data_IF_913819731110
#
_entry.id   IF_913819731110
#
_cell.length_a   1.000
_cell.length_b   1.000
_cell.length_c   1.000
_cell.angle_alpha   90.00
_cell.angle_beta   90.00
_cell.angle_gamma   90.00
#
_symmetry.space_group_name_H-M   'P 1'
#
loop_
_entity.id
_entity.type
_entity.pdbx_description
1 polymer ?
#
# COMPACT_ATOMS: atom_id res chain seq x y z
N UNK A 1 35.18 29.02 12.15
CA UNK A 1 34.39 28.48 12.91
C UNK A 1 32.75 28.70 12.62
N UNK A 2 32.94 29.67 12.27
CA UNK A 2 30.76 30.15 11.56
C UNK A 2 31.15 29.58 10.11
N UNK A 3 31.79 29.54 9.25
CA UNK A 3 31.99 28.66 8.00
C UNK A 3 31.66 27.15 7.73
N UNK A 4 32.05 26.56 9.26
CA UNK A 4 32.24 24.89 9.65
C UNK A 4 30.50 24.74 9.92
N UNK A 5 29.82 25.85 11.08
CA UNK A 5 28.90 25.80 11.52
C UNK A 5 27.50 25.58 10.28
N UNK A 6 27.60 27.17 9.44
CA UNK A 6 26.91 27.46 8.37
C UNK A 6 26.58 25.88 7.20
N UNK A 7 27.72 25.48 6.83
CA UNK A 7 28.03 24.06 6.53
C UNK A 7 27.26 22.88 6.92
N UNK A 8 27.59 22.72 8.05
CA UNK A 8 27.22 21.48 9.24
C UNK A 8 25.03 21.44 8.98
N UNK A 9 24.80 23.33 9.04
CA UNK A 9 23.71 23.18 9.90
C UNK A 9 22.96 23.33 7.67
N UNK A 10 23.25 23.17 6.60
CA UNK A 10 23.00 23.12 5.32
C UNK A 10 22.88 21.48 5.14
N UNK A 11 24.00 20.84 5.03
CA UNK A 11 23.82 19.77 5.52
C UNK A 11 22.77 18.77 5.98
N UNK A 12 22.59 19.44 7.28
CA UNK A 12 21.99 18.65 8.40
C UNK A 12 20.52 18.88 7.59
N UNK A 13 20.03 20.18 7.48
CA UNK A 13 18.85 20.43 6.67
C UNK A 13 18.80 19.61 5.01
N UNK A 14 19.48 19.11 4.57
CA UNK A 14 19.50 18.85 3.06
C UNK A 14 18.75 17.38 3.35
N UNK A 15 19.74 16.96 4.33
CA UNK A 15 19.48 15.46 5.01
C UNK A 15 17.82 15.35 5.52
N UNK A 16 17.30 16.21 6.45
CA UNK A 16 16.28 16.24 6.67
C UNK A 16 15.25 16.62 5.74
N UNK A 17 15.49 17.04 4.48
CA UNK A 17 14.43 17.58 3.35
C UNK A 17 14.38 15.99 2.83
N UNK A 18 15.87 14.92 3.06
CA UNK A 18 15.82 13.97 1.97
C UNK A 18 14.89 13.11 2.89
N UNK A 19 15.41 12.73 3.99
CA UNK A 19 14.51 11.91 5.28
C UNK A 19 12.83 12.15 4.73
N UNK A 20 12.75 13.20 4.81
CA UNK A 20 10.83 13.89 5.14
C UNK A 20 10.23 13.49 3.57
N UNK A 21 11.63 13.46 2.65
CA UNK A 21 10.60 12.64 1.24
C UNK A 21 10.68 11.31 1.44
N UNK A 22 11.42 10.45 1.97
CA UNK A 22 11.50 8.83 1.87
C UNK A 22 10.35 8.38 3.05
N UNK A 23 10.37 9.32 4.41
CA UNK A 23 9.13 9.23 4.72
C UNK A 23 7.51 9.31 4.05
N UNK A 24 7.84 10.23 3.86
CA UNK A 24 6.43 10.32 3.07
C UNK A 24 6.11 9.59 1.26
N UNK A 25 6.92 8.99 0.85
CA UNK A 25 7.03 7.65 -0.29
C UNK A 25 6.29 6.50 0.65
N UNK A 26 7.48 6.67 1.86
CA UNK A 26 7.04 4.68 2.78
C UNK A 26 5.92 5.00 3.22
N UNK A 27 4.85 5.89 3.14
CA UNK A 27 3.82 6.07 3.86
C UNK A 27 2.76 5.92 3.06
N UNK A 28 2.77 6.34 1.90
CA UNK A 28 2.17 6.40 0.05
C UNK A 28 2.07 5.18 -0.13
N UNK A 29 3.49 4.15 0.11
CA UNK A 29 3.51 3.08 -0.33
C UNK A 29 2.69 1.95 0.63
N UNK A 30 2.65 2.40 1.96
CA UNK A 30 1.95 1.68 3.07
C UNK A 30 0.63 1.84 2.58
N UNK A 31 -0.08 3.29 2.21
CA UNK A 31 -1.44 3.28 2.48
C UNK A 31 -1.78 2.24 0.20
N UNK A 32 -0.92 1.82 -0.22
CA UNK A 32 -0.84 1.15 -1.68
C UNK A 32 -0.69 -0.38 -0.96
N UNK A 33 -0.14 -0.64 -0.08
CA UNK A 33 0.25 -2.00 0.24
C UNK A 33 -1.31 -2.11 1.44
N UNK A 34 -1.75 -0.99 1.76
CA UNK A 34 -3.01 -2.07 2.88
C UNK A 34 -4.28 -2.09 2.22
N UNK A 35 -4.36 -1.32 1.18
CA UNK A 35 -5.34 -1.63 -0.13
C UNK A 35 -5.79 -2.61 -0.56
N UNK A 36 -4.20 -2.94 -1.06
CA UNK A 36 -4.18 -4.99 -1.78
C UNK A 36 -4.21 -5.27 -1.00
N UNK A 37 -4.48 -5.50 0.41
CA UNK A 37 -3.97 -6.36 1.58
C UNK A 37 -5.95 -6.69 2.00
N UNK A 38 -6.43 -5.17 1.99
CA UNK A 38 -7.59 -5.44 1.82
C UNK A 38 -8.63 -6.33 0.46
N UNK A 39 -7.72 -6.00 -0.16
CA UNK A 39 -8.84 -6.62 -1.42
C UNK A 39 -8.28 -7.89 -2.04
N UNK A 40 -7.48 -8.59 -1.54
CA UNK A 40 -7.40 -9.72 -1.61
C UNK A 40 -7.72 -10.79 -0.24
N UNK A 41 -7.81 -9.92 0.95
CA UNK A 41 -8.07 -10.60 2.07
C UNK A 41 -10.12 -10.38 1.72
N UNK A 42 -10.33 -9.36 1.07
CA UNK A 42 -12.11 -9.55 0.39
C UNK A 42 -12.37 -10.85 0.05
N UNK A 43 -11.52 -10.98 -1.08
CA UNK A 43 -11.85 -12.16 -1.82
C UNK A 43 -11.60 -13.56 -1.43
N UNK A 44 -10.68 -13.48 -0.36
CA UNK A 44 -10.32 -14.71 0.51
C UNK A 44 -11.70 -15.16 0.90
N UNK A 45 -12.29 -13.77 1.83
CA UNK A 45 -13.62 -14.27 2.42
C UNK A 45 -14.82 -14.54 1.74
N UNK A 46 -14.72 -14.07 0.41
CA UNK A 46 -15.94 -14.72 -0.45
C UNK A 46 -15.38 -15.34 -1.19
N UNK A 47 -14.47 -16.31 -1.43
CA UNK A 47 -13.94 -17.58 -1.66
C UNK A 47 -14.59 -18.66 -0.69
N UNK A 48 -14.33 -18.65 0.89
CA UNK A 48 -14.46 -19.07 1.70
C UNK A 48 -16.11 -19.56 1.91
N UNK A 49 -17.11 -18.30 1.81
CA UNK A 49 -18.17 -18.14 1.25
C UNK A 49 -18.74 -19.37 0.13
N UNK A 50 -17.98 -18.98 -0.83
CA UNK A 50 -18.18 -20.26 -1.75
C UNK A 50 -17.90 -21.35 -1.85
N UNK A 51 -17.12 -21.40 -1.19
CA UNK A 51 -16.38 -23.11 -1.07
C UNK A 51 -17.90 -23.81 -0.21
N UNK A 52 -18.77 -23.10 0.28
CA UNK A 52 -19.74 -23.69 1.27
C UNK A 52 -20.95 -24.09 0.33
N UNK A 53 -21.05 -23.22 -1.08
CA UNK A 53 -22.06 -23.29 -1.67
C UNK A 53 -21.55 -22.92 -3.33
N UNK A 54 -21.11 -24.13 -3.65
CA UNK A 54 -20.84 -24.31 -5.31
C UNK A 54 -21.79 -24.00 -6.12
N UNK A 55 -22.08 -22.64 -6.28
CA UNK A 55 -23.09 -22.09 -7.01
C UNK A 55 -22.49 -21.06 -8.20
N UNK A 56 -23.02 -21.29 -9.39
CA UNK A 56 -23.02 -20.89 -10.67
C UNK A 56 -23.25 -19.05 -10.94
N UNK A 57 -23.87 -19.01 -10.05
CA UNK A 57 -23.96 -17.32 -9.61
C UNK A 57 -23.25 -16.73 -9.26
N UNK A 58 -22.77 -16.91 -8.21
CA UNK A 58 -21.76 -16.76 -7.74
C UNK A 58 -20.07 -16.44 -8.09
N UNK A 59 -20.11 -17.60 -9.09
CA UNK A 59 -18.66 -17.77 -10.05
C UNK A 59 -18.85 -16.41 -11.04
N UNK A 60 -20.45 -16.60 -11.63
CA UNK A 60 -20.33 -15.34 -12.45
C UNK A 60 -20.06 -14.06 -11.94
N UNK A 61 -20.28 -13.83 -10.46
CA UNK A 61 -20.39 -12.31 -9.98
C UNK A 61 -19.34 -12.08 -10.00
N UNK A 62 -18.34 -12.86 -9.63
CA UNK A 62 -16.74 -12.94 -9.31
C UNK A 62 -16.22 -12.95 -10.48
N UNK A 63 -16.60 -13.13 -11.77
CA UNK A 63 -15.95 -13.02 -13.02
C UNK A 63 -16.28 -11.79 -13.25
N UNK A 64 -17.27 -10.94 -13.08
CA UNK A 64 -18.23 -9.74 -13.42
C UNK A 64 -17.20 -8.72 -12.35
N UNK A 65 -16.45 -9.16 -11.08
CA UNK A 65 -15.82 -8.22 -10.55
C UNK A 65 -14.54 -8.60 -10.82
N UNK A 66 -14.01 -9.08 -11.82
CA UNK A 66 -12.42 -9.38 -12.04
C UNK A 66 -11.62 -10.76 -11.29
N UNK A 67 -12.11 -10.73 -10.09
CA UNK A 67 -11.50 -11.52 -9.30
C UNK A 67 -11.16 -13.06 -9.91
N UNK A 68 -12.40 -12.99 -10.98
CA UNK A 68 -11.98 -14.58 -11.53
C UNK A 68 -12.12 -14.70 -13.11
N UNK A 69 -11.72 -15.50 -13.72
CA UNK A 69 -11.56 -15.73 -15.41
C UNK A 69 -12.70 -15.87 -15.31
#
# INVERSE_FOLDING_TARGET
MTDFIVNLKSKLESQLSDLTSQIRASENNLISLKESYLKVSGALEVLAVIKNKDDEETREALTAAGLAD
#
